data_IF_203007210381
#
_entry.id   IF_203007210381
#
_cell.length_a   1.000
_cell.length_b   1.000
_cell.length_c   1.000
_cell.angle_alpha   90.00
_cell.angle_beta   90.00
_cell.angle_gamma   90.00
#
_symmetry.space_group_name_H-M   'P 1'
#
loop_
_entity.id
_entity.type
_entity.pdbx_description
1 polymer ?
#
# COMPACT_ATOMS: atom_id res chain seq x y z
N UNK A 1 -46.67 -4.35 -34.72
CA UNK A 1 -45.68 -4.84 -35.84
C UNK A 1 -45.62 -3.72 -36.90
N UNK A 2 -44.19 -3.42 -37.15
CA UNK A 2 -43.98 -2.60 -37.98
C UNK A 2 -43.82 -1.31 -37.64
N UNK A 3 -43.25 -0.22 -38.65
CA UNK A 3 -42.29 0.08 -39.34
C UNK A 3 -41.55 1.66 -39.35
N UNK A 4 -40.54 1.82 -39.88
CA UNK A 4 -39.59 1.24 -40.30
C UNK A 4 -37.95 1.89 -39.83
N UNK A 5 -36.54 2.02 -40.66
CA UNK A 5 -35.69 2.16 -39.95
C UNK A 5 -35.20 3.41 -40.99
N UNK A 6 -35.30 4.60 -39.97
CA UNK A 6 -34.63 5.83 -40.83
C UNK A 6 -32.82 5.62 -40.86
N UNK A 7 -31.95 5.50 -41.75
CA UNK A 7 -30.89 5.21 -42.14
C UNK A 7 -30.79 7.03 -42.76
N UNK A 8 -30.20 7.76 -41.76
CA UNK A 8 -29.91 9.04 -42.76
C UNK A 8 -28.66 8.88 -43.41
N UNK A 9 -29.43 9.51 -44.83
CA UNK A 9 -28.75 9.66 -46.46
C UNK A 9 -27.47 10.59 -46.56
N UNK A 10 -26.12 10.50 -46.27
CA UNK A 10 -25.57 11.09 -47.08
C UNK A 10 -25.48 12.73 -46.87
N UNK A 11 -24.70 13.11 -45.46
CA UNK A 11 -24.03 14.68 -45.76
C UNK A 11 -22.88 14.76 -44.95
N UNK A 12 -22.13 15.62 -45.14
CA UNK A 12 -20.58 15.69 -44.93
C UNK A 12 -19.79 15.22 -43.81
N UNK A 13 -18.43 14.90 -43.72
CA UNK A 13 -17.62 14.49 -43.19
C UNK A 13 -17.65 15.45 -41.84
N UNK A 14 -18.80 15.40 -41.22
CA UNK A 14 -18.65 16.52 -39.95
C UNK A 14 -17.95 15.48 -38.66
N UNK A 15 -16.65 16.09 -38.40
CA UNK A 15 -15.80 15.41 -37.34
C UNK A 15 -16.69 14.86 -36.16
N UNK A 16 -16.80 13.73 -36.24
CA UNK A 16 -17.27 12.64 -34.82
C UNK A 16 -16.57 13.18 -33.79
N UNK A 17 -16.90 14.21 -33.00
CA UNK A 17 -16.57 15.20 -31.64
C UNK A 17 -16.74 13.74 -31.12
N UNK A 18 -15.53 13.01 -30.50
CA UNK A 18 -15.06 12.00 -29.52
C UNK A 18 -16.25 12.71 -28.24
N UNK A 19 -17.26 12.04 -27.37
CA UNK A 19 -17.83 12.33 -26.03
C UNK A 19 -16.60 12.27 -25.35
N UNK A 20 -15.92 13.20 -25.05
CA UNK A 20 -14.61 12.87 -24.03
C UNK A 20 -15.29 12.41 -22.74
N UNK A 21 -15.27 11.38 -22.68
CA UNK A 21 -15.83 10.55 -20.94
C UNK A 21 -14.98 10.80 -20.09
N UNK A 22 -15.47 12.00 -19.49
CA UNK A 22 -14.84 13.08 -18.37
C UNK A 22 -14.63 11.70 -17.13
N UNK A 23 -13.43 10.92 -16.71
CA UNK A 23 -13.30 10.18 -15.76
C UNK A 23 -13.36 10.82 -14.85
N UNK A 24 -14.27 11.33 -13.63
CA UNK A 24 -13.31 11.93 -12.90
C UNK A 24 -12.96 11.29 -11.88
N UNK A 25 -11.27 11.58 -11.49
CA UNK A 25 -10.54 11.05 -10.61
C UNK A 25 -10.42 11.99 -9.59
N UNK A 26 -10.73 10.91 -8.57
CA UNK A 26 -10.60 11.29 -6.96
C UNK A 26 -9.96 10.78 -6.00
N UNK A 27 -8.96 11.16 -6.06
CA UNK A 27 -7.39 10.96 -4.85
C UNK A 27 -8.39 11.23 -3.53
N UNK A 28 -7.81 10.44 -2.58
CA UNK A 28 -7.51 9.92 -1.42
C UNK A 28 -6.43 10.12 -0.44
N UNK A 29 -6.12 11.07 0.38
CA UNK A 29 -5.37 11.53 1.17
C UNK A 29 -4.92 9.81 2.40
N UNK A 30 -3.76 9.07 2.16
CA UNK A 30 -3.85 7.92 3.28
C UNK A 30 -2.58 8.53 3.81
N UNK A 31 -2.49 8.50 4.73
CA UNK A 31 -1.79 8.38 5.86
C UNK A 31 -0.80 7.15 5.90
N UNK A 32 0.61 7.75 5.97
CA UNK A 32 1.77 6.89 5.89
C UNK A 32 2.06 5.90 7.29
N UNK A 33 1.72 4.67 6.42
CA UNK A 33 2.27 3.56 7.65
C UNK A 33 3.34 3.74 8.71
N UNK A 34 3.46 3.45 9.68
CA UNK A 34 4.60 3.33 10.90
C UNK A 34 5.65 2.32 10.83
N UNK A 35 6.55 1.99 10.99
CA UNK A 35 7.22 0.70 11.62
C UNK A 35 7.30 0.68 12.91
N UNK A 36 6.57 -0.57 13.04
CA UNK A 36 6.39 -1.47 14.49
C UNK A 36 7.59 -1.48 15.05
N UNK A 37 8.04 -0.81 16.52
CA UNK A 37 8.72 -0.97 16.79
C UNK A 37 9.37 -2.04 17.72
N UNK A 38 10.74 -2.31 17.65
CA UNK A 38 11.08 -3.86 18.61
C UNK A 38 10.85 -3.51 20.09
N UNK A 39 9.46 -4.64 20.52
CA UNK A 39 9.22 -5.05 21.59
C UNK A 39 9.45 -6.77 21.88
N UNK A 40 10.03 -6.26 23.10
CA UNK A 40 9.76 -7.78 23.84
C UNK A 40 8.80 -8.05 24.70
N UNK A 41 8.02 -9.43 23.92
CA UNK A 41 6.92 -10.04 24.58
C UNK A 41 7.20 -11.05 25.65
N UNK A 42 8.08 -11.34 25.65
CA UNK A 42 8.48 -12.79 26.27
C UNK A 42 8.62 -12.57 27.80
N UNK A 43 9.67 -11.36 28.13
CA UNK A 43 9.94 -10.78 29.43
C UNK A 43 9.09 -10.22 30.09
N UNK A 44 7.58 -9.69 29.53
CA UNK A 44 6.71 -9.20 30.40
C UNK A 44 5.49 -10.07 30.49
N UNK A 45 5.45 -11.23 29.83
CA UNK A 45 4.25 -11.87 29.97
C UNK A 45 4.46 -13.52 29.97
N UNK A 46 6.09 -13.42 30.62
CA UNK A 46 6.44 -14.40 30.89
C UNK A 46 5.98 -15.18 32.99
N UNK A 47 5.03 -16.35 32.78
CA UNK A 47 4.26 -16.72 34.02
C UNK A 47 3.05 -15.90 34.04
N UNK A 48 2.33 -15.11 33.24
CA UNK A 48 1.22 -14.70 33.06
C UNK A 48 0.39 -15.44 32.21
N UNK A 49 0.94 -15.40 31.38
CA UNK A 49 0.26 -16.41 30.16
C UNK A 49 1.01 -17.84 29.93
N UNK A 50 0.10 -18.72 28.98
CA UNK A 50 1.33 -20.06 28.61
C UNK A 50 1.29 -19.78 27.57
N UNK A 51 3.40 -20.48 27.29
CA UNK A 51 3.96 -20.21 26.36
C UNK A 51 3.59 -19.97 24.66
N UNK A 52 3.07 -21.23 24.09
CA UNK A 52 2.24 -21.08 22.94
C UNK A 52 1.41 -19.87 22.91
N UNK A 53 0.89 -19.50 23.82
CA UNK A 53 0.57 -17.88 23.35
C UNK A 53 1.63 -16.52 23.46
N UNK A 54 2.73 -16.96 24.24
CA UNK A 54 3.82 -15.84 23.75
C UNK A 54 4.75 -16.15 22.28
N UNK A 55 4.62 -17.53 21.93
CA UNK A 55 4.76 -17.65 20.61
C UNK A 55 3.91 -17.41 19.62
N UNK A 56 2.73 -17.31 19.81
CA UNK A 56 1.79 -17.17 18.63
C UNK A 56 2.13 -15.92 18.51
N UNK A 57 1.99 -14.55 19.64
CA UNK A 57 2.11 -13.17 19.67
C UNK A 57 3.11 -12.56 18.49
N UNK A 58 4.46 -13.38 18.72
CA UNK A 58 5.60 -13.15 19.07
C UNK A 58 5.56 -13.60 16.73
N UNK A 59 4.90 -14.81 16.65
CA UNK A 59 4.61 -15.09 15.19
C UNK A 59 3.64 -14.20 14.37
N UNK A 60 3.13 -13.91 15.01
CA UNK A 60 1.67 -12.68 14.38
C UNK A 60 2.55 -10.90 14.54
N UNK A 61 2.93 -10.73 15.19
CA UNK A 61 4.15 -9.82 15.24
C UNK A 61 4.89 -9.89 14.09
N UNK A 62 5.91 -10.80 13.92
CA UNK A 62 6.94 -11.32 12.76
C UNK A 62 5.85 -10.99 10.93
N UNK A 63 4.69 -11.23 11.07
CA UNK A 63 3.93 -11.12 10.23
C UNK A 63 3.51 -9.55 9.75
N UNK A 64 3.16 -9.19 10.57
CA UNK A 64 3.00 -7.31 10.83
C UNK A 64 4.14 -6.70 10.18
N UNK A 65 5.43 -7.36 10.74
CA UNK A 65 6.46 -6.46 10.26
C UNK A 65 6.89 -6.63 9.08
N UNK A 66 6.92 -7.92 8.07
CA UNK A 66 6.77 -8.23 6.59
C UNK A 66 5.91 -8.00 6.20
N UNK A 67 4.62 -7.31 6.59
CA UNK A 67 4.13 -6.42 5.48
C UNK A 67 3.96 -5.44 5.48
N UNK A 68 5.01 -4.71 5.88
CA UNK A 68 5.54 -3.43 5.88
C UNK A 68 6.28 -3.44 4.25
N UNK A 69 5.71 -2.25 3.84
CA UNK A 69 7.24 -1.79 2.38
C UNK A 69 8.35 -2.08 2.52
N UNK A 70 8.67 -2.85 1.51
CA UNK A 70 10.70 -2.83 1.34
C UNK A 70 10.98 -1.37 1.46
N UNK A 71 10.35 -0.56 0.83
CA UNK A 71 11.04 0.71 0.51
C UNK A 71 11.59 1.41 1.42
N UNK A 72 10.92 1.23 3.07
CA UNK A 72 11.07 1.40 4.30
C UNK A 72 11.95 0.66 5.03
N UNK A 73 12.62 -0.60 4.44
CA UNK A 73 13.71 -1.15 5.04
C UNK A 73 15.04 -0.70 4.28
N UNK A 74 14.88 -0.81 3.09
CA UNK A 74 16.00 -0.30 2.72
C UNK A 74 16.65 1.59 2.80
N UNK A 75 15.85 2.02 3.19
CA UNK A 75 15.97 3.37 3.57
C UNK A 75 16.79 3.21 5.01
N UNK A 76 16.33 1.96 5.67
CA UNK A 76 17.03 2.00 7.68
C UNK A 76 18.35 1.29 6.95
N UNK A 77 18.94 0.54 6.06
CA UNK A 77 19.64 -0.14 6.03
C UNK A 77 21.07 1.00 5.56
N UNK A 78 20.59 1.98 4.71
CA UNK A 78 21.16 3.16 4.16
C UNK A 78 21.43 4.26 5.24
N UNK A 79 20.30 4.38 5.96
CA UNK A 79 20.88 5.45 7.18
C UNK A 79 21.78 5.07 8.46
N UNK A 80 21.32 3.94 8.34
CA UNK A 80 22.76 2.81 9.22
C UNK A 80 24.03 3.12 8.75
N UNK A 81 24.13 2.96 7.32
CA UNK A 81 25.59 2.85 6.84
C UNK A 81 25.66 3.86 6.55
N UNK A 82 25.25 5.26 6.22
CA UNK A 82 25.89 6.64 6.41
C UNK A 82 25.94 7.23 8.29
N UNK A 83 25.28 6.99 9.38
CA UNK A 83 25.98 6.63 10.46
C UNK A 83 27.20 6.15 10.96
N UNK A 84 27.05 5.11 10.36
CA UNK A 84 28.27 4.27 10.49
C UNK A 84 29.82 4.64 10.08
N UNK A 85 29.89 5.18 8.76
CA UNK A 85 30.54 6.14 8.14
C UNK A 85 31.11 7.29 8.70
N UNK A 86 30.20 8.01 9.54
CA UNK A 86 30.38 9.33 10.34
C UNK A 86 30.66 9.40 11.80
N UNK A 87 31.23 7.86 11.82
CA UNK A 87 31.87 7.58 13.58
C UNK A 87 33.13 7.27 13.48
N UNK A 88 33.77 7.09 11.90
CA UNK A 88 34.88 6.62 11.72
C UNK A 88 35.68 7.72 11.34
N UNK A 89 35.39 8.81 11.15
CA UNK A 89 36.15 9.77 10.54
C UNK A 89 36.65 11.24 11.56
#
# INVERSE_FOLDING_TARGET
MGCTSSIPKRYPMGKRKKKHISIHEVAVFVPAVRVPMAVDLIHPLTGLVPRDLIDKLSALRGRIVKCLPNDLQDGILESISSQALAQVA
#
